data_IF_052817564806
#
_entry.id   IF_052817564806
#
_cell.length_a   1.000
_cell.length_b   1.000
_cell.length_c   1.000
_cell.angle_alpha   90.00
_cell.angle_beta   90.00
_cell.angle_gamma   90.00
#
_symmetry.space_group_name_H-M   'P 1'
#
loop_
_entity.id
_entity.type
_entity.pdbx_description
1 polymer ?
#
# COMPACT_ATOMS: atom_id res chain seq x y z
N UNK A 1 -30.83 -17.04 -35.90
CA UNK A 1 -30.68 -16.76 -33.59
C UNK A 1 -29.28 -15.87 -33.70
N UNK A 2 -29.32 -14.81 -33.79
CA UNK A 2 -28.06 -13.82 -33.20
C UNK A 2 -27.47 -14.40 -32.19
N UNK A 3 -26.44 -14.47 -31.10
CA UNK A 3 -25.87 -14.74 -30.35
C UNK A 3 -26.00 -13.36 -29.42
N UNK A 4 -26.11 -13.05 -27.82
CA UNK A 4 -26.16 -12.29 -27.55
C UNK A 4 -24.46 -11.70 -27.20
N UNK A 5 -24.64 -10.56 -27.99
CA UNK A 5 -23.12 -9.82 -27.59
C UNK A 5 -22.65 -9.67 -26.11
N UNK A 6 -21.84 -10.84 -25.51
CA UNK A 6 -21.15 -10.84 -24.39
C UNK A 6 -19.93 -9.71 -24.35
N UNK A 7 -20.17 -8.75 -24.15
CA UNK A 7 -18.98 -7.62 -23.97
C UNK A 7 -19.00 -6.46 -23.86
N UNK A 8 -19.93 -6.65 -22.38
CA UNK A 8 -20.40 -4.76 -22.22
C UNK A 8 -20.06 -4.31 -21.19
N UNK A 9 -19.75 -5.33 -19.75
CA UNK A 9 -19.60 -5.09 -18.48
C UNK A 9 -18.73 -5.84 -17.46
N UNK A 10 -17.48 -6.05 -18.94
CA UNK A 10 -16.37 -6.33 -17.84
C UNK A 10 -15.53 -4.86 -17.84
N UNK A 11 -15.82 -4.06 -17.00
CA UNK A 11 -15.10 -3.29 -16.00
C UNK A 11 -14.23 -3.81 -15.29
N UNK A 12 -12.83 -3.85 -15.36
CA UNK A 12 -11.96 -4.32 -15.00
C UNK A 12 -11.95 -4.01 -13.25
N UNK A 13 -12.50 -5.57 -12.56
CA UNK A 13 -12.93 -5.17 -11.15
C UNK A 13 -11.37 -5.03 -10.64
N UNK A 14 -11.08 -3.11 -10.13
CA UNK A 14 -10.04 -3.18 -9.69
C UNK A 14 -10.03 -3.29 -7.97
N UNK A 15 -9.51 -4.49 -7.68
CA UNK A 15 -9.54 -4.86 -6.28
C UNK A 15 -8.96 -3.95 -5.53
N UNK A 16 -9.36 -3.19 -4.52
CA UNK A 16 -8.27 -2.42 -3.22
C UNK A 16 -6.81 -3.72 -3.27
N UNK A 17 -5.86 -3.27 -3.24
CA UNK A 17 -4.80 -3.89 -2.28
C UNK A 17 -3.86 -2.78 -1.23
N UNK A 18 -4.39 -3.48 -0.21
CA UNK A 18 -3.67 -3.11 0.84
C UNK A 18 -1.71 -3.90 0.97
N UNK A 19 -1.06 -2.83 1.13
CA UNK A 19 0.09 -3.23 1.34
C UNK A 19 0.52 -3.32 3.39
N UNK A 20 1.27 -4.29 3.62
CA UNK A 20 1.41 -4.37 5.53
C UNK A 20 2.73 -4.10 5.38
N UNK A 21 3.52 -3.04 6.32
CA UNK A 21 4.07 -2.16 6.40
C UNK A 21 4.53 -2.09 7.72
N UNK A 22 6.17 -2.20 8.09
CA UNK A 22 6.44 -2.52 9.69
C UNK A 22 8.12 -2.35 9.58
N UNK A 23 8.66 -2.33 10.83
CA UNK A 23 9.63 -3.11 11.07
C UNK A 23 9.97 -4.20 11.35
N UNK A 24 11.38 -4.93 11.05
CA UNK A 24 11.46 -6.64 11.30
C UNK A 24 10.94 -7.17 12.71
N UNK A 25 10.28 -8.15 12.68
CA UNK A 25 9.98 -8.89 14.03
C UNK A 25 8.62 -7.67 14.70
N UNK A 26 7.89 -7.13 14.42
CA UNK A 26 6.72 -6.44 14.57
C UNK A 26 5.51 -7.29 14.68
N UNK A 27 5.61 -8.75 13.89
CA UNK A 27 4.17 -9.19 13.59
C UNK A 27 3.71 -9.14 12.32
N UNK A 28 4.35 -8.79 11.59
CA UNK A 28 3.44 -8.56 10.08
C UNK A 28 3.44 -9.91 9.08
N UNK A 29 4.26 -10.66 9.19
CA UNK A 29 3.92 -12.12 8.17
C UNK A 29 3.24 -12.80 9.30
N UNK A 30 3.00 -12.76 10.61
CA UNK A 30 1.75 -13.06 11.40
C UNK A 30 0.57 -12.86 11.03
N UNK A 31 0.40 -11.40 11.04
CA UNK A 31 -0.91 -10.72 10.47
C UNK A 31 -1.41 -10.81 9.20
N UNK A 32 -0.49 -11.06 8.18
CA UNK A 32 -0.71 -11.83 6.87
C UNK A 32 -1.08 -13.05 6.83
N UNK A 33 -0.47 -13.78 7.55
CA UNK A 33 -0.88 -15.41 7.84
C UNK A 33 -1.98 -15.58 8.41
N UNK A 34 -2.82 -14.65 9.37
CA UNK A 34 -3.87 -14.85 10.17
C UNK A 34 -5.00 -14.48 9.14
N UNK A 35 -4.76 -13.11 8.41
CA UNK A 35 -5.20 -12.68 7.18
C UNK A 35 -5.49 -13.66 5.65
N UNK A 36 -4.65 -14.10 5.89
CA UNK A 36 -4.78 -14.74 4.22
C UNK A 36 -4.68 -16.83 4.48
N UNK A 37 -5.04 -17.01 6.19
CA UNK A 37 -5.18 -18.08 6.48
C UNK A 37 -6.91 -18.62 5.71
N UNK A 38 -7.48 -17.11 6.01
CA UNK A 38 -8.84 -17.44 5.84
C UNK A 38 -8.94 -18.28 4.11
N UNK A 39 -7.93 -18.54 3.15
CA UNK A 39 -7.31 -19.04 2.30
C UNK A 39 -7.96 -20.63 1.48
N UNK A 40 -9.21 -21.20 2.53
CA UNK A 40 -10.11 -22.25 2.28
C UNK A 40 -11.07 -21.34 1.76
N UNK A 41 -11.43 -19.99 1.78
CA UNK A 41 -12.66 -19.63 1.21
C UNK A 41 -12.46 -18.58 -0.49
N UNK A 42 -11.16 -18.30 -0.32
CA UNK A 42 -10.58 -18.00 -1.36
C UNK A 42 -10.84 -18.39 -2.69
N UNK A 43 -10.33 -19.84 -2.54
CA UNK A 43 -9.79 -20.71 -4.03
C UNK A 43 -11.10 -20.65 -4.71
N UNK A 44 -12.16 -20.24 -4.55
CA UNK A 44 -13.61 -20.20 -5.11
C UNK A 44 -13.68 -18.60 -6.07
N UNK A 45 -12.85 -17.97 -6.19
CA UNK A 45 -12.60 -17.03 -7.00
C UNK A 45 -12.20 -16.90 -8.77
N UNK A 46 -12.69 -16.97 -9.06
CA UNK A 46 -12.51 -17.17 -10.73
C UNK A 46 -10.92 -16.12 -11.00
N UNK A 47 -10.32 -15.72 -11.68
CA UNK A 47 -8.81 -14.68 -11.64
C UNK A 47 -8.33 -14.58 -10.37
N UNK A 48 -8.45 -15.09 -9.29
CA UNK A 48 -7.04 -14.51 -8.41
C UNK A 48 -5.55 -15.70 -8.36
N UNK A 49 -4.59 -14.82 -8.86
CA UNK A 49 -3.25 -15.30 -9.44
C UNK A 49 -2.64 -15.47 -8.10
N UNK A 50 -2.24 -16.72 -7.56
CA UNK A 50 -1.28 -16.95 -6.91
C UNK A 50 -0.30 -16.43 -6.11
N UNK A 51 0.17 -15.91 -6.35
CA UNK A 51 1.51 -14.74 -5.95
C UNK A 51 1.98 -15.05 -4.73
N UNK A 52 3.33 -15.63 -4.72
CA UNK A 52 4.19 -15.70 -3.25
C UNK A 52 3.98 -14.28 -2.18
N UNK A 53 3.48 -13.97 -0.77
CA UNK A 53 3.13 -12.65 -0.26
C UNK A 53 1.91 -12.03 -0.88
N UNK A 54 0.76 -12.38 -1.31
CA UNK A 54 -0.27 -11.90 -1.89
C UNK A 54 -1.68 -12.67 -1.02
N UNK A 55 -2.09 -12.00 -0.32
CA UNK A 55 -3.38 -12.77 0.10
C UNK A 55 -4.72 -11.92 -0.27
N UNK A 56 -5.83 -12.48 -0.85
CA UNK A 56 -7.14 -12.40 -0.78
C UNK A 56 -7.73 -12.72 0.21
N UNK A 57 -8.61 -11.52 0.88
CA UNK A 57 -9.73 -11.67 2.15
C UNK A 57 -10.84 -10.91 1.63
N UNK A 58 -11.80 -11.67 1.93
CA UNK A 58 -13.21 -11.46 2.04
C UNK A 58 -13.68 -10.11 2.79
N UNK A 59 -14.26 -8.97 2.73
CA UNK A 59 -14.74 -7.99 3.23
C UNK A 59 -16.05 -8.10 3.67
N UNK A 60 -16.21 -8.44 5.34
CA UNK A 60 -17.33 -9.25 5.87
C UNK A 60 -18.50 -8.08 5.61
N UNK A 61 -19.70 -8.11 5.21
CA UNK A 61 -21.00 -7.32 5.05
C UNK A 61 -21.95 -7.71 5.51
N UNK A 62 -22.70 -7.00 6.17
CA UNK A 62 -24.33 -8.16 7.08
C UNK A 62 -25.02 -7.81 5.88
N UNK A 63 -24.95 -6.37 5.25
CA UNK A 63 -26.07 -6.09 4.20
C UNK A 63 -26.06 -7.58 2.98
N UNK A 64 -25.09 -7.71 2.75
CA UNK A 64 -24.81 -9.07 1.72
C UNK A 64 -26.02 -9.99 2.16
N UNK A 65 -25.40 -10.88 3.75
CA UNK A 65 -26.00 -11.90 4.31
C UNK A 65 -27.16 -11.84 4.29
N UNK A 66 -27.84 -10.37 4.17
CA UNK A 66 -29.57 -10.17 5.00
C UNK A 66 -30.03 -9.85 3.36
N UNK A 67 -29.08 -10.18 2.11
CA UNK A 67 -29.69 -9.76 0.81
C UNK A 67 -30.21 -11.29 0.36
N UNK A 68 -28.82 -12.44 1.03
CA UNK A 68 -29.10 -13.73 0.98
C UNK A 68 -30.18 -14.30 1.02
N UNK A 69 -30.38 -13.97 2.40
CA UNK A 69 -31.84 -14.45 3.00
C UNK A 69 -32.99 -14.68 2.59
N UNK A 70 -33.09 -13.46 1.83
CA UNK A 70 -34.27 -12.45 1.32
C UNK A 70 -33.91 -13.70 -0.15
N UNK A 71 -33.63 -13.12 -1.12
CA UNK A 71 -33.49 -13.83 -2.09
C UNK A 71 -32.75 -15.14 -2.19
N UNK A 72 -32.06 -15.57 -1.89
CA UNK A 72 -31.85 -17.55 -1.55
C UNK A 72 -31.30 -17.54 -3.30
N UNK A 73 -29.96 -16.56 -3.55
CA UNK A 73 -29.76 -16.89 -4.74
C UNK A 73 -28.16 -17.92 -4.89
N UNK A 74 -28.19 -18.42 -6.29
CA UNK A 74 -27.10 -19.76 -6.52
C UNK A 74 -25.59 -19.43 -6.08
N UNK A 75 -25.29 -18.06 -6.23
CA UNK A 75 -24.02 -17.46 -5.62
C UNK A 75 -24.41 -16.27 -4.75
N UNK A 76 -23.45 -16.29 -3.48
CA UNK A 76 -22.95 -15.18 -3.39
C UNK A 76 -21.52 -14.57 -3.55
N UNK A 77 -21.05 -13.23 -3.84
CA UNK A 77 -19.93 -13.06 -4.19
C UNK A 77 -19.89 -11.61 -3.15
N UNK A 78 -18.92 -11.62 -2.21
CA UNK A 78 -18.56 -10.60 -1.52
C UNK A 78 -17.41 -9.30 -2.19
N UNK A 79 -17.42 -8.52 -2.07
CA UNK A 79 -16.02 -7.71 -2.09
C UNK A 79 -14.43 -8.60 -1.87
N UNK A 80 -13.81 -8.41 -2.44
CA UNK A 80 -12.57 -8.52 -1.52
C UNK A 80 -11.02 -7.86 -1.50
N UNK A 81 -10.55 -7.36 -0.83
CA UNK A 81 -9.10 -7.33 -0.42
C UNK A 81 -7.66 -7.56 -0.72
N UNK A 82 -7.22 -7.42 -1.66
CA UNK A 82 -5.69 -8.04 -1.95
C UNK A 82 -4.59 -7.52 -0.77
N UNK A 83 -4.04 -8.67 0.24
CA UNK A 83 -3.35 -8.00 1.10
C UNK A 83 -2.37 -7.93 0.66
N UNK A 84 -0.97 -7.58 0.95
CA UNK A 84 0.50 -7.81 0.38
C UNK A 84 1.34 -7.88 1.28
N UNK A 85 1.96 -8.88 1.92
CA UNK A 85 3.08 -8.38 2.60
C UNK A 85 4.01 -7.93 2.05
N UNK A 86 4.67 -6.75 2.54
CA UNK A 86 5.96 -6.00 2.30
C UNK A 86 7.10 -6.02 2.50
N UNK A 87 8.19 -6.54 2.35
CA UNK A 87 9.34 -6.61 3.12
C UNK A 87 9.56 -5.62 4.19
N UNK A 88 10.12 -5.83 5.46
CA UNK A 88 9.88 -4.76 6.19
C UNK A 88 11.34 -3.89 5.53
N UNK A 89 10.95 -2.65 6.34
CA UNK A 89 12.08 -1.74 6.00
C UNK A 89 12.69 -2.25 6.93
N UNK A 90 14.30 -1.26 7.12
CA UNK A 90 15.20 -1.34 7.56
C UNK A 90 15.98 0.19 7.72
N UNK A 91 16.07 0.65 8.66
CA UNK A 91 16.29 2.15 9.04
C UNK A 91 17.46 2.43 8.40
N UNK A 92 17.75 3.41 7.19
CA UNK A 92 18.44 3.65 6.15
C UNK A 92 18.37 3.01 4.82
N UNK A 93 17.43 2.44 4.77
CA UNK A 93 17.03 1.55 3.57
C UNK A 93 16.46 2.33 2.22
N UNK A 94 16.69 3.62 2.74
CA UNK A 94 16.43 4.61 1.87
C UNK A 94 17.64 5.38 0.93
N UNK A 95 18.97 5.26 1.82
CA UNK A 95 20.27 5.05 1.17
C UNK A 95 21.06 3.77 0.40
N UNK A 96 20.31 2.66 0.76
CA UNK A 96 20.56 1.46 -0.11
C UNK A 96 20.38 1.14 -0.83
N UNK A 97 21.11 0.88 -2.16
CA UNK A 97 20.73 0.27 -3.32
C UNK A 97 20.32 -0.77 -3.35
N UNK A 98 19.64 -1.29 -3.64
CA UNK A 98 18.01 -2.33 -4.06
C UNK A 98 17.01 -2.81 -3.25
N UNK A 99 17.33 -2.87 -1.83
CA UNK A 99 15.35 -3.40 -0.99
C UNK A 99 15.18 -2.63 -0.81
N UNK A 100 15.52 -1.32 -0.75
CA UNK A 100 14.63 0.28 -0.44
C UNK A 100 13.94 0.69 -1.83
N UNK A 101 14.69 0.80 -2.72
CA UNK A 101 13.96 0.99 -4.26
C UNK A 101 13.07 -0.20 -4.48
N UNK A 102 13.08 -1.69 -4.07
CA UNK A 102 12.26 -2.78 -4.48
C UNK A 102 11.00 -2.65 -3.24
N UNK A 103 11.53 -2.50 -1.90
CA UNK A 103 10.34 -1.90 -0.75
C UNK A 103 9.33 -0.58 -1.34
N UNK A 104 9.78 0.27 -2.03
CA UNK A 104 9.04 1.50 -2.55
C UNK A 104 8.02 1.04 -3.59
N UNK A 105 8.76 0.53 -4.49
CA UNK A 105 8.16 0.14 -6.06
C UNK A 105 7.08 -1.01 -5.58
N UNK A 106 6.88 -2.16 -4.62
CA UNK A 106 5.55 -2.64 -3.99
C UNK A 106 4.55 -1.73 -3.16
N UNK A 107 5.16 -0.56 -2.65
CA UNK A 107 4.18 0.31 -1.64
C UNK A 107 3.66 1.14 -2.95
N UNK A 108 4.18 1.33 -4.25
CA UNK A 108 3.88 2.05 -5.06
C UNK A 108 2.51 1.40 -6.09
N UNK A 109 2.34 0.17 -5.82
CA UNK A 109 1.35 -0.82 -6.48
C UNK A 109 0.46 -0.76 -5.53
N UNK A 110 0.55 -0.54 -4.30
CA UNK A 110 -0.42 -0.53 -3.35
C UNK A 110 -1.65 1.18 -3.24
N UNK A 111 -2.88 0.35 -3.14
CA UNK A 111 -3.94 2.11 -2.97
C UNK A 111 -3.99 1.78 -1.33
N UNK A 112 -3.63 1.56 -0.52
CA UNK A 112 -3.47 1.35 1.29
C UNK A 112 -2.32 1.20 1.52
N UNK A 113 -1.89 1.62 3.10
CA UNK A 113 -0.33 0.98 3.48
C UNK A 113 -1.44 0.43 4.98
N UNK A 114 -1.19 -0.74 5.29
CA UNK A 114 -1.03 -1.04 6.90
C UNK A 114 -0.24 -1.22 7.37
N UNK A 115 0.32 0.11 8.40
CA UNK A 115 1.50 -0.07 9.22
C UNK A 115 0.96 -0.90 10.42
N UNK A 116 1.96 -1.77 10.65
CA UNK A 116 2.25 -2.87 11.96
C UNK A 116 2.81 -2.26 13.02
N UNK A 117 2.56 -1.73 13.96
CA UNK A 117 3.29 -1.83 15.38
C UNK A 117 3.43 -2.70 16.34
N UNK A 118 4.66 -2.79 16.85
CA UNK A 118 4.96 -3.52 18.38
C UNK A 118 4.41 -2.71 19.49
N UNK A 119 3.44 -3.34 19.89
CA UNK A 119 3.10 -2.52 21.20
C UNK A 119 3.26 -3.51 22.58
N UNK A 120 3.89 -4.70 22.26
CA UNK A 120 4.03 -5.49 23.69
C UNK A 120 5.53 -5.67 23.55
N UNK A 121 5.67 -6.18 25.31
CA UNK A 121 7.10 -6.90 25.35
C UNK A 121 7.36 -8.22 25.47
N UNK A 122 8.04 -8.88 24.43
CA UNK A 122 8.68 -10.38 24.67
C UNK A 122 9.88 -10.33 24.91
N UNK A 123 10.63 -11.07 25.65
CA UNK A 123 11.65 -11.09 25.47
C UNK A 123 12.49 -12.04 24.55
N UNK A 124 11.96 -13.19 24.14
CA UNK A 124 12.54 -13.99 23.28
C UNK A 124 12.31 -13.61 21.58
N UNK A 125 11.58 -12.29 21.40
CA UNK A 125 11.48 -11.79 20.55
C UNK A 125 12.58 -10.42 20.26
N UNK A 126 13.29 -10.40 19.70
CA UNK A 126 14.44 -9.25 19.21
C UNK A 126 13.88 -8.26 19.14
N UNK A 127 14.15 -6.76 19.14
CA UNK A 127 13.50 -5.97 18.37
C UNK A 127 14.99 -5.18 17.86
N UNK A 128 14.59 -4.51 16.43
CA UNK A 128 16.05 -4.04 16.06
C UNK A 128 16.12 -2.87 16.71
N UNK A 129 15.79 -1.76 17.60
CA UNK A 129 16.72 -0.88 18.33
C UNK A 129 16.53 -1.60 19.85
N UNK A 130 16.44 -2.97 20.29
CA UNK A 130 16.72 -3.31 21.46
C UNK A 130 15.97 -2.34 22.56
N UNK A 131 14.52 -1.54 22.15
CA UNK A 131 13.76 -1.56 22.89
C UNK A 131 11.78 -1.40 21.71
N UNK A 132 11.08 -1.53 22.85
CA UNK A 132 9.65 -1.56 22.48
C UNK A 132 9.36 -0.20 22.95
N UNK A 133 9.36 0.33 20.97
CA UNK A 133 8.79 1.97 21.20
C UNK A 133 7.89 2.25 20.15
N UNK A 134 6.28 2.42 19.91
CA UNK A 134 5.84 1.75 19.40
C UNK A 134 5.55 3.88 18.15
N UNK A 135 5.82 4.56 18.88
CA UNK A 135 6.05 5.89 18.59
C UNK A 135 6.95 6.12 17.76
N UNK A 136 8.60 6.20 17.97
CA UNK A 136 9.43 5.74 17.78
C UNK A 136 9.78 4.95 16.09
N UNK A 137 9.38 3.66 16.28
CA UNK A 137 9.31 3.11 15.17
C UNK A 137 7.76 3.62 13.66
N UNK A 138 7.50 3.94 14.15
CA UNK A 138 6.51 4.90 13.66
C UNK A 138 7.02 5.89 12.72
N UNK A 139 7.62 6.70 13.65
CA UNK A 139 8.43 8.51 12.62
C UNK A 139 9.53 7.55 11.83
N UNK A 140 10.33 6.11 12.49
CA UNK A 140 11.23 5.93 11.77
C UNK A 140 10.69 5.34 10.17
N UNK A 141 9.64 4.84 10.10
CA UNK A 141 9.12 4.28 8.64
C UNK A 141 8.57 5.84 8.07
N UNK A 142 8.09 6.60 8.82
CA UNK A 142 7.38 7.90 8.06
C UNK A 142 8.85 8.65 7.55
N UNK A 143 9.69 8.94 8.42
CA UNK A 143 11.05 9.69 7.85
C UNK A 143 11.83 8.78 6.61
N UNK A 144 11.64 7.84 6.39
CA UNK A 144 11.93 6.34 5.43
C UNK A 144 11.35 6.79 4.02
N UNK A 145 9.78 6.72 4.23
CA UNK A 145 8.76 7.52 3.53
C UNK A 145 9.10 8.70 2.56
N UNK A 146 9.50 9.64 3.44
CA UNK A 146 9.61 11.20 3.11
C UNK A 146 10.63 11.81 2.88
N UNK A 147 11.41 10.61 3.01
CA UNK A 147 12.88 10.76 2.10
C UNK A 147 12.97 10.08 0.82
N UNK A 148 12.31 9.17 0.60
CA UNK A 148 11.80 8.50 -0.56
C UNK A 148 11.00 9.54 -1.61
N UNK A 149 9.96 10.53 -0.77
CA UNK A 149 8.95 11.46 -1.65
C UNK A 149 9.54 12.81 -2.03
N UNK A 150 10.77 13.28 -0.89
CA UNK A 150 11.52 13.66 -1.59
C UNK A 150 12.41 13.67 -2.70
N UNK A 151 13.23 12.27 -2.94
CA UNK A 151 13.78 12.16 -4.04
C UNK A 151 13.37 11.89 -5.06
N UNK A 152 11.97 11.25 -4.86
CA UNK A 152 11.07 11.84 -6.05
C UNK A 152 10.21 13.07 -6.45
N UNK A 153 10.33 13.67 -5.82
CA UNK A 153 9.65 15.20 -6.49
C UNK A 153 11.02 16.15 -6.52
N UNK A 154 12.42 15.91 -6.14
CA UNK A 154 13.51 16.29 -6.83
C UNK A 154 13.78 15.95 -7.90
N UNK A 155 13.44 14.78 -8.48
CA UNK A 155 13.51 13.85 -10.01
C UNK A 155 12.85 14.62 -10.72
N UNK A 156 11.37 14.88 -10.63
CA UNK A 156 10.27 15.11 -11.09
C UNK A 156 10.46 17.27 -11.51
N UNK A 157 11.16 17.93 -10.33
CA UNK A 157 11.66 18.92 -10.60
C UNK A 157 12.83 19.36 -11.49
N UNK A 158 13.58 18.41 -11.29
CA UNK A 158 15.38 18.45 -12.76
C UNK A 158 14.03 18.52 -13.80
N UNK A 159 13.27 17.73 -14.06
CA UNK A 159 12.89 17.43 -15.44
C UNK A 159 11.59 18.54 -16.00
N UNK A 160 10.74 18.76 -14.55
CA UNK A 160 9.81 20.24 -15.35
C UNK A 160 10.53 21.37 -15.22
N UNK A 161 12.02 21.49 -14.58
CA UNK A 161 12.44 22.98 -14.54
C UNK A 161 12.87 23.40 -15.91
N UNK A 162 13.45 22.45 -16.76
CA UNK A 162 13.83 22.44 -18.25
C UNK A 162 12.46 23.06 -19.11
N UNK A 163 11.05 22.57 -18.95
CA UNK A 163 9.87 23.06 -19.37
C UNK A 163 10.05 24.07 -19.04
N UNK A 164 9.80 24.48 -17.62
CA UNK A 164 9.13 25.81 -17.30
C UNK A 164 10.08 27.07 -17.95
N UNK A 165 11.17 26.77 -17.77
CA UNK A 165 12.05 27.65 -18.64
C UNK A 165 11.77 28.12 -19.79
N UNK A 166 11.34 27.27 -20.79
CA UNK A 166 10.95 27.80 -21.85
C UNK A 166 9.39 28.27 -22.11
N UNK A 167 8.85 28.25 -20.72
CA UNK A 167 7.67 29.37 -20.82
C UNK A 167 6.37 28.33 -20.99
N UNK A 168 6.51 27.48 -20.98
CA UNK A 168 5.54 26.36 -20.85
C UNK A 168 4.58 26.52 -19.64
N UNK A 169 3.40 26.72 -19.49
CA UNK A 169 1.99 27.46 -18.25
C UNK A 169 1.95 26.10 -17.59
N UNK A 170 1.88 24.64 -18.47
CA UNK A 170 1.89 23.46 -17.35
C UNK A 170 2.60 23.00 -16.61
N UNK A 171 3.98 23.21 -17.03
CA UNK A 171 5.26 22.81 -16.67
C UNK A 171 5.55 24.09 -15.35
N UNK A 172 4.97 25.34 -15.56
CA UNK A 172 5.32 26.12 -14.85
C UNK A 172 4.46 25.98 -13.70
N UNK A 173 3.00 25.84 -13.35
CA UNK A 173 1.81 25.22 -12.37
C UNK A 173 2.48 24.36 -11.84
N UNK A 174 2.95 23.14 -12.28
CA UNK A 174 3.72 21.51 -11.76
C UNK A 174 5.10 22.30 -11.07
N UNK A 175 5.53 22.74 -11.39
CA UNK A 175 6.97 23.53 -10.73
C UNK A 175 6.43 24.11 -9.29
N UNK A 176 5.23 24.86 -9.21
CA UNK A 176 5.34 25.81 -8.13
C UNK A 176 4.67 24.44 -7.06
N UNK A 177 4.10 23.75 -7.60
CA UNK A 177 3.26 22.38 -6.40
C UNK A 177 4.49 21.89 -5.93
N UNK A 178 5.37 21.04 -6.96
CA UNK A 178 6.33 20.19 -6.55
C UNK A 178 7.78 21.39 -5.63
N UNK A 179 7.87 22.72 -6.06
CA UNK A 179 8.39 23.70 -5.11
C UNK A 179 8.05 23.40 -3.86
N UNK A 180 6.53 23.50 -3.21
CA UNK A 180 5.50 23.36 -2.18
C UNK A 180 5.68 22.35 -1.65
N UNK A 181 5.70 20.90 -2.49
CA UNK A 181 5.69 19.68 -1.83
C UNK A 181 7.20 19.44 -1.33
N UNK A 182 8.13 20.47 -2.15
CA UNK A 182 9.72 19.62 -1.48
C UNK A 182 9.71 20.47 0.51
N UNK A 183 9.63 21.51 -0.04
CA UNK A 183 9.39 22.41 1.18
C UNK A 183 9.03 21.80 2.40
N UNK A 184 7.67 21.21 2.05
CA UNK A 184 6.96 20.85 3.65
C UNK A 184 7.90 19.22 3.63
N UNK A 185 7.96 18.45 2.96
CA UNK A 185 8.90 17.32 3.24
C UNK A 185 10.26 17.63 3.62
N UNK A 186 10.55 18.76 3.25
CA UNK A 186 12.18 19.08 4.11
C UNK A 186 11.72 19.51 5.65
N UNK A 187 10.78 20.48 5.48
CA UNK A 187 9.95 20.34 6.84
C UNK A 187 9.69 19.19 7.68
N UNK A 188 9.79 17.96 7.43
CA UNK A 188 9.35 16.85 7.93
C UNK A 188 8.00 16.46 8.06
N UNK A 189 7.13 17.61 6.52
CA UNK A 189 5.69 17.07 6.85
C UNK A 189 5.16 15.77 6.38
N UNK A 190 4.16 14.90 6.45
CA UNK A 190 3.80 13.82 5.34
C UNK A 190 3.47 14.75 3.92
N UNK A 191 3.56 14.15 3.21
CA UNK A 191 2.32 14.27 2.21
C UNK A 191 0.85 14.28 2.30
N UNK A 192 0.76 13.23 2.71
CA UNK A 192 -0.60 12.83 3.31
C UNK A 192 -1.23 14.00 4.27
N UNK A 193 -0.40 14.84 4.78
CA UNK A 193 -0.92 15.75 6.23
C UNK A 193 -0.78 17.35 5.51
N UNK A 194 -0.43 17.37 4.58
CA UNK A 194 -0.56 18.94 3.68
C UNK A 194 -1.85 18.68 2.81
N UNK A 195 -2.77 20.19 3.74
CA UNK A 195 -4.07 20.28 3.32
C UNK A 195 -3.53 21.33 1.99
#
# INVERSE_FOLDING_TARGET
>A
MKKPKESLFLTKIKFMKAGIVGLPNVGKSTLFNCLSNAKAQSANFPFCTIEPNIGVVNVPDSRLEKLESLVNPERVLPATVEIVDIAGLVKGASKGEGLGNQFLANIRETDAVLHVLRCFDNDNIVHVDASVDPVRDKETIDIELQLKDLETVEKKLEKVNRAARTGNKEAIKEKTILDFLKTELEASKNVRSIE
#
